data_IF_140763835676
#
_entry.id   IF_140763835676
#
_cell.length_a   1.000
_cell.length_b   1.000
_cell.length_c   1.000
_cell.angle_alpha   90.00
_cell.angle_beta   90.00
_cell.angle_gamma   90.00
#
_symmetry.space_group_name_H-M   'P 1'
#
loop_
_entity.id
_entity.type
_entity.pdbx_description
1 polymer ?
#
# COMPACT_ATOMS: atom_id res chain seq x y z
N UNK A 1 0.11 -87.69 33.92
CA UNK A 1 -0.17 -86.79 34.76
C UNK A 1 0.78 -85.38 34.16
N UNK A 2 -0.54 -84.69 33.77
CA UNK A 2 -0.27 -83.64 33.01
C UNK A 2 -0.65 -82.24 33.62
N UNK A 3 -0.29 -81.38 33.94
CA UNK A 3 -0.67 -80.12 34.68
C UNK A 3 -0.63 -78.76 33.54
N UNK A 4 -1.31 -78.79 32.59
CA UNK A 4 -1.44 -77.06 32.21
C UNK A 4 -2.66 -76.11 32.46
N UNK A 5 -2.53 -75.24 33.42
CA UNK A 5 -1.88 -73.95 33.22
C UNK A 5 -3.67 -73.04 32.58
N UNK A 6 -4.07 -72.48 33.49
CA UNK A 6 -4.27 -70.93 33.87
C UNK A 6 -5.98 -70.91 32.88
N UNK A 7 -7.21 -70.77 34.04
CA UNK A 7 -8.52 -70.00 33.22
C UNK A 7 -8.39 -68.50 34.22
N UNK A 8 -8.20 -67.72 33.66
CA UNK A 8 -8.63 -66.20 33.65
C UNK A 8 -9.07 -65.59 34.46
N UNK A 9 -8.90 -64.12 35.12
CA UNK A 9 -9.78 -63.38 34.61
C UNK A 9 -9.20 -61.95 33.92
N UNK A 10 -10.38 -61.86 33.49
CA UNK A 10 -10.95 -60.38 32.94
C UNK A 10 -9.56 -59.36 32.90
N UNK A 11 -9.36 -59.26 31.58
CA UNK A 11 -8.32 -57.87 31.66
C UNK A 11 -9.84 -56.50 31.01
N UNK A 12 -9.86 -55.36 32.11
CA UNK A 12 -10.56 -54.35 31.46
C UNK A 12 -10.27 -53.88 30.01
N UNK A 13 -10.94 -54.01 29.25
CA UNK A 13 -10.94 -52.93 27.78
C UNK A 13 -11.32 -51.36 28.86
N UNK A 14 -10.07 -50.90 28.39
CA UNK A 14 -9.97 -49.19 28.77
C UNK A 14 -10.23 -48.53 27.80
N UNK A 15 -11.49 -47.82 27.28
CA UNK A 15 -11.52 -47.08 26.15
C UNK A 15 -10.73 -46.11 26.36
N UNK A 16 -9.13 -46.24 25.70
CA UNK A 16 -8.27 -44.79 25.59
C UNK A 16 -8.91 -43.82 24.76
N UNK A 17 -10.09 -42.79 25.01
CA UNK A 17 -10.48 -42.24 24.10
C UNK A 17 -9.23 -41.07 23.51
N UNK A 18 -8.73 -41.33 22.09
CA UNK A 18 -8.20 -40.04 21.18
C UNK A 18 -8.86 -38.94 21.38
N UNK A 19 -8.93 -37.71 22.75
CA UNK A 19 -9.10 -36.82 22.84
C UNK A 19 -8.38 -36.03 21.28
N UNK A 20 -8.52 -35.83 19.77
CA UNK A 20 -8.21 -34.57 19.00
C UNK A 20 -7.91 -33.31 19.50
N UNK A 21 -7.36 -33.58 19.90
CA UNK A 21 -6.80 -32.10 20.52
C UNK A 21 -6.73 -30.89 19.30
N UNK A 22 -7.63 -30.39 18.81
CA UNK A 22 -8.08 -29.92 17.65
C UNK A 22 -7.53 -28.28 18.41
N UNK A 23 -5.75 -28.35 17.90
CA UNK A 23 -4.82 -27.21 17.65
C UNK A 23 -5.41 -26.46 16.84
N UNK A 24 -6.07 -25.49 17.33
CA UNK A 24 -6.31 -24.85 16.94
C UNK A 24 -4.84 -23.43 16.41
N UNK A 25 -4.34 -23.89 15.35
CA UNK A 25 -3.39 -23.12 14.53
C UNK A 25 -3.82 -21.78 14.54
N UNK A 26 -4.18 -20.91 15.94
CA UNK A 26 -3.74 -19.76 15.82
C UNK A 26 -2.62 -19.56 15.13
N UNK A 27 -2.47 -19.22 13.98
CA UNK A 27 -1.75 -18.85 13.13
C UNK A 27 -1.34 -17.60 13.92
N UNK A 28 -0.37 -17.81 14.70
CA UNK A 28 0.68 -16.23 15.12
C UNK A 28 0.75 -15.68 13.78
N UNK A 29 -0.10 -14.66 13.34
CA UNK A 29 0.26 -13.76 12.31
C UNK A 29 0.83 -13.09 13.32
N UNK A 30 2.60 -13.30 13.16
CA UNK A 30 3.49 -11.69 13.03
C UNK A 30 2.71 -11.04 12.60
N UNK A 31 2.33 -9.89 13.16
CA UNK A 31 2.23 -8.78 12.48
C UNK A 31 3.61 -7.99 12.20
N UNK A 32 3.92 -8.65 11.03
CA UNK A 32 5.19 -7.83 10.57
C UNK A 32 4.99 -6.46 10.80
N UNK A 33 5.33 -5.85 11.67
CA UNK A 33 4.99 -4.25 11.56
C UNK A 33 5.52 -3.73 10.65
N UNK A 34 5.23 -3.69 9.60
CA UNK A 34 5.95 -3.66 8.14
C UNK A 34 6.12 -1.63 8.21
N UNK A 35 7.00 -1.39 8.35
CA UNK A 35 7.26 -0.03 8.30
C UNK A 35 7.09 1.05 7.28
N UNK A 36 5.86 2.13 6.91
CA UNK A 36 5.51 2.68 6.27
C UNK A 36 6.86 3.14 5.44
N UNK A 37 6.19 2.69 3.84
CA UNK A 37 7.41 3.52 2.62
C UNK A 37 6.68 4.44 2.38
N UNK A 38 7.67 5.94 2.48
CA UNK A 38 7.38 7.23 2.04
C UNK A 38 7.78 7.06 0.85
N UNK A 39 6.90 7.34 -0.50
CA UNK A 39 7.50 7.30 -1.75
C UNK A 39 7.27 9.23 -2.38
N UNK A 40 8.62 9.66 -2.53
CA UNK A 40 8.73 10.96 -2.74
C UNK A 40 9.49 11.13 -4.16
N UNK A 41 8.60 11.50 -5.10
CA UNK A 41 8.70 12.37 -6.21
C UNK A 41 8.93 13.26 -6.80
N UNK A 42 9.38 14.05 -7.77
CA UNK A 42 9.75 15.43 -8.65
C UNK A 42 9.14 15.26 -9.82
N UNK A 43 8.02 15.89 -10.07
CA UNK A 43 7.95 15.95 -11.61
C UNK A 43 7.94 17.80 -12.63
N UNK A 44 8.16 17.94 -13.50
CA UNK A 44 8.59 19.03 -13.97
C UNK A 44 7.61 19.58 -15.29
N UNK A 45 7.66 20.79 -15.20
CA UNK A 45 6.61 21.55 -16.25
C UNK A 45 7.88 23.17 -16.71
N UNK A 46 7.81 23.38 -17.95
CA UNK A 46 8.41 24.25 -18.77
C UNK A 46 7.78 25.32 -19.25
N UNK A 47 8.29 27.07 -19.03
CA UNK A 47 7.89 28.04 -20.22
C UNK A 47 8.24 28.00 -21.43
N UNK A 48 7.72 28.41 -22.43
CA UNK A 48 8.55 28.33 -23.55
C UNK A 48 9.06 30.15 -23.73
N UNK A 49 8.97 30.63 -23.28
CA UNK A 49 10.04 32.10 -22.98
C UNK A 49 9.49 32.32 -21.22
N UNK A 50 10.72 32.12 -20.45
CA UNK A 50 10.45 32.42 -19.15
C UNK A 50 10.45 33.17 -18.14
N UNK A 51 10.91 33.99 -19.32
CA UNK A 51 10.57 35.48 -18.85
C UNK A 51 9.50 36.52 -19.24
N UNK A 52 8.60 36.32 -19.62
CA UNK A 52 7.20 36.93 -20.84
C UNK A 52 6.25 35.56 -20.06
N UNK A 53 6.20 34.60 -20.00
CA UNK A 53 5.04 33.36 -19.72
C UNK A 53 4.99 33.00 -18.60
N UNK A 54 5.94 33.47 -17.40
CA UNK A 54 5.68 33.61 -16.22
C UNK A 54 4.86 34.64 -15.62
N UNK A 55 4.50 35.99 -16.62
CA UNK A 55 3.57 37.05 -16.08
C UNK A 55 2.45 36.33 -16.59
N UNK A 56 2.41 35.84 -17.66
CA UNK A 56 1.03 35.29 -18.07
C UNK A 56 0.35 34.01 -17.06
N UNK A 57 -0.51 34.68 -16.44
CA UNK A 57 -1.56 33.44 -15.49
C UNK A 57 -1.94 32.29 -16.56
N UNK A 58 -2.26 31.88 -17.83
CA UNK A 58 -2.47 31.14 -18.43
C UNK A 58 -1.27 30.56 -18.43
N UNK A 59 -0.54 30.74 -19.01
CA UNK A 59 0.80 29.75 -18.86
C UNK A 59 1.54 29.22 -18.30
N UNK A 60 1.31 30.39 -16.95
CA UNK A 60 1.30 29.96 -15.47
C UNK A 60 0.58 28.65 -14.79
N UNK A 61 -0.59 29.07 -15.05
CA UNK A 61 -1.21 27.52 -14.68
C UNK A 61 -1.05 26.21 -15.44
N UNK A 62 -0.48 26.23 -17.03
CA UNK A 62 0.00 25.59 -17.84
C UNK A 62 0.40 24.63 -17.30
N UNK A 63 2.35 25.60 -16.77
CA UNK A 63 3.36 24.89 -16.43
C UNK A 63 2.99 24.17 -15.64
N UNK A 64 2.09 24.72 -14.27
CA UNK A 64 2.25 23.81 -12.87
C UNK A 64 1.34 22.60 -13.29
N UNK A 65 0.20 22.80 -14.23
CA UNK A 65 -0.44 21.14 -14.67
C UNK A 65 0.25 20.50 -14.97
N UNK A 66 1.75 20.87 -16.00
CA UNK A 66 2.33 19.62 -16.37
C UNK A 66 3.16 19.30 -15.80
N UNK A 67 3.55 19.89 -14.79
CA UNK A 67 4.69 19.90 -14.17
C UNK A 67 4.07 19.10 -12.54
N UNK A 68 2.28 18.86 -12.31
CA UNK A 68 2.00 18.42 -11.80
C UNK A 68 1.93 16.84 -12.27
N UNK A 69 1.28 16.45 -13.16
CA UNK A 69 0.94 15.91 -14.87
C UNK A 69 2.40 14.75 -14.29
N UNK A 70 3.45 15.28 -14.77
CA UNK A 70 4.25 14.67 -14.72
C UNK A 70 5.00 14.00 -13.31
N UNK A 71 4.30 14.38 -12.63
CA UNK A 71 4.87 14.11 -10.82
C UNK A 71 4.11 12.61 -10.37
N UNK A 72 2.52 13.20 -11.11
CA UNK A 72 1.75 11.71 -10.99
C UNK A 72 1.97 10.73 -11.44
N UNK A 73 3.00 11.09 -13.08
CA UNK A 73 3.10 10.26 -13.90
C UNK A 73 4.49 9.34 -13.43
N UNK A 74 5.63 10.42 -12.54
CA UNK A 74 7.01 9.70 -11.72
C UNK A 74 6.27 8.80 -10.83
N UNK A 75 5.49 9.26 -10.17
CA UNK A 75 4.99 8.68 -8.74
C UNK A 75 4.35 7.30 -9.07
N UNK A 76 3.53 6.65 -10.32
CA UNK A 76 3.06 5.80 -10.43
C UNK A 76 4.16 4.65 -10.68
N UNK A 77 5.19 5.24 -11.94
CA UNK A 77 6.16 4.22 -12.24
C UNK A 77 6.98 4.15 -11.03
N UNK A 78 7.10 5.02 -9.95
CA UNK A 78 7.79 4.67 -8.94
C UNK A 78 6.95 3.69 -7.90
N UNK A 79 5.51 3.64 -7.91
CA UNK A 79 4.32 2.44 -7.17
C UNK A 79 4.39 1.39 -7.65
N UNK A 80 4.66 1.46 -9.09
CA UNK A 80 4.48 -0.22 -9.56
C UNK A 80 5.53 -0.68 -10.00
N UNK A 81 7.06 -0.08 -9.62
CA UNK A 81 8.45 -0.62 -9.92
C UNK A 81 8.56 -1.14 -8.18
N UNK A 82 7.97 -0.42 -7.80
CA UNK A 82 8.12 -0.79 -6.23
C UNK A 82 8.37 -2.37 -5.95
N UNK A 83 9.60 -2.89 -5.16
CA UNK A 83 9.35 -4.56 -4.71
C UNK A 83 8.62 -5.06 -3.45
N UNK A 84 7.93 -5.64 -3.53
CA UNK A 84 7.49 -6.05 -2.47
C UNK A 84 7.86 -7.05 -1.47
N UNK A 85 8.24 -8.69 -2.35
CA UNK A 85 8.54 -9.33 -2.18
C UNK A 85 9.35 -10.34 -2.76
N UNK A 86 10.46 -10.75 -2.33
CA UNK A 86 11.30 -11.47 -3.29
C UNK A 86 12.14 -10.23 -4.24
N UNK A 87 11.66 -11.24 -5.22
CA UNK A 87 11.75 -10.46 -6.40
C UNK A 87 10.57 -9.95 -7.23
N UNK A 88 9.41 -9.95 -6.85
CA UNK A 88 8.25 -9.58 -7.13
C UNK A 88 8.31 -8.24 -6.80
N UNK A 89 7.62 -7.01 -8.07
CA UNK A 89 7.29 -6.24 -8.22
C UNK A 89 5.54 -5.41 -7.79
N UNK A 90 5.17 -4.35 -7.21
CA UNK A 90 3.90 -4.34 -7.38
C UNK A 90 3.18 -4.66 -9.30
N UNK A 91 3.87 -4.00 -9.96
CA UNK A 91 3.45 -4.22 -11.17
C UNK A 91 3.12 -5.93 -11.72
N UNK A 92 3.76 -6.96 -11.13
CA UNK A 92 3.68 -8.04 -11.43
C UNK A 92 2.26 -9.15 -10.72
N UNK A 93 1.93 -8.21 -9.58
CA UNK A 93 0.38 -8.53 -8.93
C UNK A 93 -0.69 -7.93 -10.00
N UNK A 94 -0.41 -6.70 -9.82
CA UNK A 94 -1.61 -6.24 -10.76
C UNK A 94 -2.05 -6.59 -12.41
N UNK A 95 -1.28 -7.30 -13.02
CA UNK A 95 -1.29 -7.88 -14.11
C UNK A 95 -1.99 -9.50 -13.98
N UNK A 96 -1.96 -9.64 -12.39
CA UNK A 96 -2.81 -11.18 -12.31
C UNK A 96 -4.09 -10.85 -11.91
N UNK A 97 -4.33 -9.19 -10.82
CA UNK A 97 -5.55 -9.36 -10.66
C UNK A 97 -6.01 -8.18 -10.25
N UNK A 98 -7.05 -7.22 -11.13
CA UNK A 98 -7.71 -6.60 -11.37
C UNK A 98 -8.21 -5.34 -10.30
N UNK A 99 -8.61 -6.70 -9.13
CA UNK A 99 -9.11 -5.91 -8.20
C UNK A 99 -7.70 -4.75 -6.97
N UNK A 100 -6.65 -5.74 -6.96
CA UNK A 100 -5.30 -5.41 -6.88
C UNK A 100 -4.75 -3.95 -7.36
N UNK A 101 -5.03 -4.05 -8.89
CA UNK A 101 -4.79 -2.99 -10.10
C UNK A 101 -5.78 -1.64 -8.89
N UNK A 102 -7.13 -2.23 -8.96
CA UNK A 102 -8.07 -0.95 -8.68
C UNK A 102 -7.33 -0.59 -6.87
N UNK A 103 -7.23 -1.25 -6.41
CA UNK A 103 -6.68 -0.99 -5.13
C UNK A 103 -5.41 -0.13 -4.72
N UNK A 104 -4.05 -0.73 -5.82
CA UNK A 104 -2.77 0.55 -6.00
C UNK A 104 -3.42 1.85 -6.51
N UNK A 105 -3.92 1.89 -7.16
CA UNK A 105 -4.29 2.65 -8.63
C UNK A 105 -5.43 3.94 -7.45
N UNK A 106 -6.15 3.60 -6.52
CA UNK A 106 -6.83 4.46 -5.29
C UNK A 106 -5.72 4.69 -4.35
N UNK A 107 -5.09 4.02 -4.28
CA UNK A 107 -3.56 4.39 -3.44
C UNK A 107 -2.78 5.51 -3.89
N UNK A 108 -2.71 5.78 -5.18
CA UNK A 108 -1.74 6.76 -6.07
C UNK A 108 -2.76 7.61 -6.02
N UNK A 109 -4.13 7.97 -6.13
CA UNK A 109 -4.45 9.35 -6.52
C UNK A 109 -4.95 10.30 -5.17
N UNK A 110 -4.67 9.20 -3.87
CA UNK A 110 -4.57 9.89 -2.57
C UNK A 110 -3.31 10.45 -2.37
N UNK A 111 -2.32 10.50 -2.93
CA UNK A 111 -0.94 11.08 -2.97
C UNK A 111 -1.03 12.48 -2.97
N UNK A 112 -0.17 13.03 -1.71
CA UNK A 112 -0.35 14.67 -1.23
C UNK A 112 0.87 15.24 -2.30
N UNK A 113 0.26 16.66 -2.42
CA UNK A 113 1.58 17.49 -3.33
C UNK A 113 2.16 18.49 -1.97
N UNK A 114 3.25 18.05 -1.93
CA UNK A 114 4.16 19.06 -0.91
C UNK A 114 5.05 19.91 -1.10
N UNK A 115 5.02 20.35 -2.45
CA UNK A 115 5.72 21.47 -3.03
C UNK A 115 5.05 21.61 -4.25
N UNK A 116 5.17 22.77 -4.82
CA UNK A 116 5.34 23.35 -5.88
C UNK A 116 5.90 24.81 -6.32
N UNK A 117 7.72 24.34 -6.51
CA UNK A 117 8.41 25.77 -6.69
C UNK A 117 8.28 26.02 -8.31
N UNK A 118 8.76 27.34 -8.30
CA UNK A 118 9.19 28.28 -9.48
C UNK A 118 10.29 28.57 -10.05
N UNK A 119 11.36 28.03 -10.52
CA UNK A 119 12.60 28.05 -10.66
C UNK A 119 12.65 29.85 -11.67
N UNK A 120 14.05 29.87 -11.45
CA UNK A 120 14.11 31.46 -12.44
C UNK A 120 14.71 30.84 -13.41
N UNK A 121 14.88 29.81 -14.08
CA UNK A 121 15.47 29.52 -15.51
C UNK A 121 14.22 29.42 -15.93
N UNK A 122 13.14 28.60 -15.78
CA UNK A 122 11.87 28.32 -16.63
C UNK A 122 10.59 27.70 -15.88
N UNK A 123 11.51 26.37 -15.19
CA UNK A 123 11.00 25.64 -14.49
C UNK A 123 9.76 25.45 -13.16
N UNK A 124 9.07 24.62 -13.65
CA UNK A 124 7.64 24.30 -12.63
C UNK A 124 8.86 23.06 -12.25
N UNK A 125 8.77 22.91 -10.57
CA UNK A 125 8.83 21.58 -10.27
C UNK A 125 7.36 21.61 -9.43
N UNK A 126 7.05 19.95 -9.27
CA UNK A 126 5.67 19.48 -8.21
C UNK A 126 6.42 18.72 -7.53
N UNK A 127 6.12 18.52 -5.98
CA UNK A 127 6.74 17.79 -5.27
C UNK A 127 5.49 16.83 -5.13
N UNK A 128 5.61 15.49 -4.76
CA UNK A 128 4.78 14.31 -4.74
C UNK A 128 4.98 13.18 -3.39
N UNK A 129 4.02 13.15 -2.61
CA UNK A 129 4.52 12.34 -1.39
C UNK A 129 3.37 11.24 -1.24
N UNK A 130 4.07 10.06 -1.39
CA UNK A 130 2.68 9.05 -1.32
C UNK A 130 3.65 8.35 0.03
N UNK A 131 2.77 7.80 1.10
CA UNK A 131 2.99 7.22 2.55
C UNK A 131 2.15 5.78 1.88
N UNK A 132 3.12 5.01 1.76
CA UNK A 132 2.89 3.60 1.70
C UNK A 132 2.17 3.07 3.13
N UNK A 133 1.05 3.01 3.68
CA UNK A 133 1.12 2.51 4.73
C UNK A 133 1.21 0.81 5.47
N UNK A 134 1.69 0.22 6.21
CA UNK A 134 2.06 -1.02 6.60
C UNK A 134 0.77 -1.72 6.26
N UNK A 135 -0.51 -1.77 5.84
CA UNK A 135 -1.83 -2.69 5.77
C UNK A 135 -1.76 -2.02 4.31
N UNK A 136 -1.00 -1.85 3.41
CA UNK A 136 -0.71 -1.60 2.06
C UNK A 136 0.49 -2.92 1.65
N UNK A 137 1.29 -3.10 2.51
CA UNK A 137 2.41 -4.47 1.99
C UNK A 137 1.91 -5.00 2.97
N UNK A 138 1.16 -5.30 3.73
CA UNK A 138 0.48 -6.49 3.94
C UNK A 138 -0.74 -7.04 3.07
N UNK A 139 -1.58 -6.20 2.62
CA UNK A 139 -1.98 -6.56 1.66
C UNK A 139 -1.12 -7.06 0.16
N UNK A 140 -0.17 -6.48 -0.60
CA UNK A 140 0.77 -7.38 -1.60
C UNK A 140 1.72 -8.26 -1.14
N UNK A 141 1.98 -8.14 0.41
CA UNK A 141 2.80 -9.39 -0.11
C UNK A 141 2.34 -10.82 0.98
N UNK A 142 0.86 -10.93 0.81
CA UNK A 142 0.41 -12.25 1.92
C UNK A 142 -0.54 -13.14 0.78
N UNK A 143 -1.06 -12.73 -0.69
CA UNK A 143 -1.80 -13.33 -1.23
C UNK A 143 -1.61 -14.11 -2.70
N UNK A 144 -1.89 -15.54 -2.18
CA UNK A 144 -2.56 -15.78 -3.33
C UNK A 144 -3.58 -15.60 -3.39
N UNK A 145 -3.97 -15.94 -4.92
CA UNK A 145 -5.25 -14.96 -6.02
C UNK A 145 -6.77 -15.17 -5.15
N UNK A 146 -6.83 -15.77 -4.57
CA UNK A 146 -7.77 -15.92 -4.20
C UNK A 146 -8.33 -15.49 -2.65
N UNK A 147 -7.66 -15.00 -1.67
CA UNK A 147 -7.62 -13.80 -0.15
C UNK A 147 -7.72 -12.38 -1.03
N UNK A 148 -7.77 -11.87 -2.10
CA UNK A 148 -7.00 -10.59 -2.90
C UNK A 148 -8.51 -9.68 -1.91
N UNK A 149 -9.40 -9.95 -2.22
CA UNK A 149 -11.16 -9.44 -1.93
C UNK A 149 -11.18 -9.05 -0.61
N UNK A 150 -10.84 -10.20 0.59
CA UNK A 150 -10.93 -10.25 2.17
C UNK A 150 -9.67 -9.44 2.91
N UNK A 151 -8.84 -9.27 2.11
CA UNK A 151 -7.47 -8.58 2.99
C UNK A 151 -7.15 -7.18 2.48
N UNK A 152 -7.26 -6.94 0.99
CA UNK A 152 -7.47 -5.87 -0.03
C UNK A 152 -8.43 -5.26 -0.19
N UNK A 153 -9.33 -5.02 1.06
CA UNK A 153 -10.17 -3.98 0.49
C UNK A 153 -10.25 -2.87 1.07
N UNK A 154 -10.62 -1.17 0.76
CA UNK A 154 -10.03 -0.23 1.32
C UNK A 154 -11.20 -0.43 1.93
N UNK A 155 -10.60 0.21 3.21
CA UNK A 155 -11.53 0.78 4.45
C UNK A 155 -12.45 2.19 3.95
N UNK A 156 -13.54 2.20 4.19
CA UNK A 156 -14.12 3.63 3.99
C UNK A 156 -13.70 4.51 5.34
N UNK A 157 -13.12 5.19 5.25
CA UNK A 157 -12.67 6.03 6.05
C UNK A 157 -13.93 6.40 7.37
N UNK A 158 -14.11 6.08 8.49
CA UNK A 158 -15.11 5.93 9.48
C UNK A 158 -14.48 6.66 10.90
N UNK A 159 -13.39 7.04 10.78
CA UNK A 159 -13.39 8.48 11.74
C UNK A 159 -12.16 8.79 11.31
N UNK A 160 -11.90 10.20 11.50
CA UNK A 160 -10.56 11.13 11.33
C UNK A 160 -9.45 10.36 11.99
N UNK A 161 -8.55 10.02 11.03
CA UNK A 161 -7.66 8.71 10.81
C UNK A 161 -6.09 9.59 10.79
N UNK A 162 -5.69 10.50 11.42
CA UNK A 162 -5.05 11.91 11.57
C UNK A 162 -3.43 11.14 11.77
N UNK A 163 -3.48 9.79 12.25
CA UNK A 163 -2.27 9.04 12.24
C UNK A 163 -1.53 8.94 10.94
N UNK A 164 -2.12 8.82 10.32
CA UNK A 164 -1.84 8.95 8.41
C UNK A 164 -1.42 10.07 8.18
N UNK A 165 -2.38 11.30 8.29
CA UNK A 165 -1.90 12.65 7.73
C UNK A 165 -0.87 12.99 8.46
N UNK A 166 -0.14 13.56 7.15
CA UNK A 166 0.95 14.37 7.43
C UNK A 166 0.63 15.69 6.90
N UNK A 167 0.63 16.59 8.53
CA UNK A 167 0.03 17.23 8.32
C UNK A 167 0.82 18.50 7.81
N UNK A 168 0.09 19.50 6.59
CA UNK A 168 0.88 20.45 5.70
C UNK A 168 1.33 21.52 6.37
N UNK A 169 2.27 21.39 7.34
CA UNK A 169 2.76 23.09 7.69
C UNK A 169 3.27 23.06 6.14
N UNK A 170 2.95 24.50 5.99
CA UNK A 170 3.29 24.76 4.78
C UNK A 170 2.69 24.41 2.80
N UNK A 171 1.59 24.12 2.98
CA UNK A 171 1.19 24.64 1.23
C UNK A 171 0.64 25.60 1.24
N UNK A 172 0.83 26.51 0.61
CA UNK A 172 0.03 28.09 0.89
C UNK A 172 -1.35 27.32 -0.69
N UNK A 173 -1.93 26.49 0.23
CA UNK A 173 -3.03 26.23 -0.76
C UNK A 173 -4.02 27.65 -0.77
N UNK A 174 -4.54 28.08 -1.97
CA UNK A 174 -5.16 29.07 -2.82
C UNK A 174 -6.28 28.83 -2.66
N UNK A 175 -7.06 27.06 -2.57
CA UNK A 175 -8.17 26.84 -2.27
C UNK A 175 -8.59 26.14 -1.05
N UNK A 176 -8.83 26.87 -0.04
CA UNK A 176 -9.95 25.79 1.10
C UNK A 176 -11.18 25.11 0.32
N UNK A 177 -11.14 24.30 0.28
CA UNK A 177 -12.63 23.40 0.32
C UNK A 177 -13.10 23.34 1.29
N UNK A 178 -14.07 24.67 1.70
CA UNK A 178 -15.01 24.55 2.90
C UNK A 178 -16.09 23.33 2.62
#
# INVERSE_FOLDING_TARGET
>A
MTLRWIVTPLLILGLTACASDGSKDSTQQADQEFEPITVRVSGFGTYEDASKDRLNTRKRLLARRASQLDAYRNLAERVYGTVIYGSSTVNDFVLRNDTFRTYVDSYIRGAKMVAVNEHSDGVVETVMELKLEPRFRACVSRVADDEVQDRCSIPMPRDNDAVGDVQSKSVDSLYYLD
#
